data_IF_995290753195
#
_entry.id   IF_995290753195
#
_cell.length_a   1.000
_cell.length_b   1.000
_cell.length_c   1.000
_cell.angle_alpha   90.00
_cell.angle_beta   90.00
_cell.angle_gamma   90.00
#
_symmetry.space_group_name_H-M   'P 1'
#
loop_
_entity.id
_entity.type
_entity.pdbx_description
1 polymer ?
#
# COMPACT_ATOMS: atom_id res chain seq x y z
N UNK A 1 28.31 59.29 7.31
CA UNK A 1 26.75 58.59 6.94
C UNK A 1 27.22 57.61 6.20
N UNK A 2 26.88 56.59 6.90
CA UNK A 2 27.24 55.39 6.63
C UNK A 2 26.06 54.54 6.31
N UNK A 3 25.95 54.38 4.76
CA UNK A 3 24.65 53.53 4.25
C UNK A 3 24.46 52.29 4.64
N UNK A 4 23.54 52.28 5.66
CA UNK A 4 22.92 51.31 5.97
C UNK A 4 22.65 49.72 4.41
N UNK A 5 23.04 49.55 4.20
CA UNK A 5 23.17 48.41 3.42
C UNK A 5 21.97 47.11 3.86
N UNK A 6 20.83 47.10 3.44
CA UNK A 6 19.76 46.00 4.08
C UNK A 6 20.19 45.00 3.26
N UNK A 7 20.16 43.53 4.25
CA UNK A 7 20.23 42.42 3.64
C UNK A 7 19.61 41.89 2.96
N UNK A 8 20.07 41.46 1.68
CA UNK A 8 18.81 40.78 0.62
C UNK A 8 19.41 39.91 0.43
N UNK A 9 18.83 38.76 1.25
CA UNK A 9 19.04 37.39 0.93
C UNK A 9 17.99 37.36 -0.11
N UNK A 10 18.75 36.21 -1.56
CA UNK A 10 17.74 36.22 -2.50
C UNK A 10 17.27 34.83 -2.26
N UNK A 11 15.57 34.56 -1.78
CA UNK A 11 15.52 33.60 -1.44
C UNK A 11 14.40 32.89 -2.61
N UNK A 12 15.49 32.27 -3.27
CA UNK A 12 14.78 31.55 -4.81
C UNK A 12 13.97 30.41 -4.57
N UNK A 13 12.99 30.45 -4.15
CA UNK A 13 12.55 28.87 -3.32
C UNK A 13 11.57 28.23 -4.36
N UNK A 14 12.55 27.29 -5.20
CA UNK A 14 11.31 26.52 -5.51
C UNK A 14 11.56 25.06 -4.46
N UNK A 15 10.45 24.83 -3.90
CA UNK A 15 10.98 23.79 -3.07
C UNK A 15 10.33 22.35 -3.79
N UNK A 16 11.52 21.78 -3.69
CA UNK A 16 11.29 20.39 -4.00
C UNK A 16 10.04 19.67 -3.66
N UNK A 17 9.69 18.31 -4.00
CA UNK A 17 9.01 17.61 -3.19
C UNK A 17 9.57 17.06 -2.37
N UNK A 18 8.74 16.58 -0.90
CA UNK A 18 9.15 16.01 -0.08
C UNK A 18 9.90 14.37 -0.11
N UNK A 19 11.52 14.36 0.06
CA UNK A 19 12.14 13.73 -0.12
C UNK A 19 12.16 12.95 0.91
N UNK A 20 12.37 11.21 1.29
CA UNK A 20 12.70 10.78 2.66
C UNK A 20 14.21 11.60 3.61
N UNK A 21 14.56 11.23 4.52
CA UNK A 21 15.65 11.82 5.51
C UNK A 21 16.76 11.40 4.78
N UNK A 22 17.39 11.99 3.78
CA UNK A 22 18.58 11.68 3.22
C UNK A 22 19.71 12.47 3.93
N UNK A 23 20.58 11.63 3.80
CA UNK A 23 22.14 11.95 4.62
C UNK A 23 22.57 13.51 4.18
N UNK A 24 23.11 14.05 5.21
CA UNK A 24 22.54 15.75 5.34
C UNK A 24 23.65 15.67 4.20
N UNK A 25 23.61 16.81 3.56
CA UNK A 25 24.30 17.08 2.26
C UNK A 25 25.49 17.85 2.60
N UNK A 26 27.03 17.83 2.22
CA UNK A 26 27.96 17.56 2.65
C UNK A 26 27.79 19.15 2.75
N UNK A 27 28.81 19.75 3.74
CA UNK A 27 28.90 21.09 4.03
C UNK A 27 27.46 21.78 5.07
N UNK A 28 26.77 20.93 5.40
CA UNK A 28 25.26 21.81 5.72
C UNK A 28 25.05 20.39 7.19
N UNK A 29 24.98 21.07 8.50
CA UNK A 29 24.57 20.19 9.74
C UNK A 29 23.06 21.08 10.61
N UNK A 30 22.26 20.00 10.30
CA UNK A 30 20.70 20.37 11.27
C UNK A 30 21.11 19.62 12.28
N UNK A 31 20.37 20.60 13.21
CA UNK A 31 20.34 20.32 14.72
C UNK A 31 18.87 20.35 15.19
N UNK A 32 17.93 19.84 14.86
CA UNK A 32 16.74 19.56 15.47
C UNK A 32 16.41 20.11 17.08
N UNK A 33 15.75 21.26 17.38
CA UNK A 33 15.75 21.21 18.81
C UNK A 33 14.12 20.37 19.32
N UNK A 34 14.05 20.35 20.63
CA UNK A 34 13.27 19.82 21.32
C UNK A 34 13.03 18.20 20.91
N UNK A 35 14.26 17.88 20.41
CA UNK A 35 13.52 16.17 20.24
C UNK A 35 12.76 16.04 19.06
N UNK A 36 12.21 16.82 18.14
CA UNK A 36 11.16 16.87 17.52
C UNK A 36 11.78 15.72 16.17
N UNK A 37 11.26 14.79 16.42
CA UNK A 37 11.64 13.92 14.75
C UNK A 37 10.46 13.25 13.90
N UNK A 38 10.66 13.30 12.55
CA UNK A 38 9.61 13.08 11.39
C UNK A 38 10.56 12.13 10.33
N UNK A 39 9.92 11.26 9.92
CA UNK A 39 10.67 10.33 8.38
C UNK A 39 10.41 10.80 6.96
N UNK A 40 9.84 12.10 7.49
CA UNK A 40 9.58 12.87 6.24
C UNK A 40 9.62 14.37 6.32
N UNK A 41 9.53 15.24 5.43
CA UNK A 41 9.63 16.72 5.82
C UNK A 41 9.90 17.49 4.78
N UNK A 42 10.79 18.46 4.35
CA UNK A 42 10.78 19.17 3.51
C UNK A 42 11.99 19.81 2.99
N UNK A 43 12.03 19.79 2.11
CA UNK A 43 13.67 20.60 1.70
C UNK A 43 14.12 21.68 0.88
N UNK A 44 14.70 22.57 2.04
CA UNK A 44 14.53 23.59 1.25
C UNK A 44 15.94 24.34 0.96
N UNK A 45 15.77 24.89 -0.71
CA UNK A 45 17.15 25.28 -1.33
C UNK A 45 17.71 26.61 -0.83
N UNK A 46 18.52 26.31 -0.32
CA UNK A 46 19.32 27.45 -0.11
C UNK A 46 20.70 27.86 -0.04
N UNK A 47 20.74 29.38 -0.26
CA UNK A 47 22.33 30.08 -0.71
C UNK A 47 22.65 30.80 0.85
N UNK A 48 23.31 30.49 1.09
CA UNK A 48 24.11 31.18 2.66
C UNK A 48 24.65 32.50 2.39
N UNK A 49 24.92 33.23 3.17
CA UNK A 49 25.50 34.57 2.71
C UNK A 49 27.37 34.44 3.49
N UNK A 50 27.55 35.45 2.42
CA UNK A 50 29.72 35.24 3.02
C UNK A 50 29.28 35.50 4.49
N UNK A 51 28.51 36.24 4.74
CA UNK A 51 28.71 36.95 5.98
C UNK A 51 28.38 35.74 7.48
N UNK A 52 27.94 34.78 7.24
CA UNK A 52 27.38 34.34 8.10
C UNK A 52 26.99 32.97 7.70
N UNK A 53 27.87 31.76 8.64
CA UNK A 53 27.49 30.24 8.43
C UNK A 53 26.00 29.73 9.45
N UNK A 54 26.11 30.50 9.94
CA UNK A 54 25.13 30.17 11.31
C UNK A 54 23.44 30.59 11.27
N UNK A 55 22.66 29.89 11.23
CA UNK A 55 21.07 30.42 11.16
C UNK A 55 20.00 29.59 11.80
N UNK A 56 18.96 29.87 12.10
CA UNK A 56 17.99 28.93 13.10
C UNK A 56 16.61 29.12 12.25
N UNK A 57 16.74 27.78 11.21
CA UNK A 57 15.04 27.55 10.93
C UNK A 57 13.94 27.20 11.55
N UNK A 58 13.06 28.19 11.29
CA UNK A 58 11.53 27.99 12.16
C UNK A 58 10.46 27.71 11.18
N UNK A 59 9.72 26.88 11.44
CA UNK A 59 8.21 26.66 10.70
C UNK A 59 7.28 26.87 11.27
N UNK A 60 6.27 27.84 10.97
CA UNK A 60 5.24 28.23 11.54
C UNK A 60 4.06 27.71 10.75
N UNK A 61 2.89 27.04 10.93
CA UNK A 61 1.82 26.51 10.24
C UNK A 61 0.85 27.73 9.86
N UNK A 62 0.51 27.56 8.36
CA UNK A 62 -0.24 28.70 7.83
C UNK A 62 0.56 29.85 7.41
N UNK A 63 0.14 30.64 6.88
CA UNK A 63 0.31 32.26 6.21
C UNK A 63 1.37 33.21 6.84
N UNK A 64 1.38 33.12 8.37
CA UNK A 64 2.18 33.93 8.98
C UNK A 64 2.99 33.06 9.98
N UNK A 65 4.03 34.13 10.59
CA UNK A 65 4.46 33.65 11.82
C UNK A 65 3.79 34.04 12.91
N UNK A 66 3.33 33.67 13.37
CA UNK A 66 2.38 33.03 14.43
C UNK A 66 2.30 32.19 15.32
N UNK A 67 2.41 32.27 17.30
CA UNK A 67 2.72 31.11 17.96
C UNK A 67 3.31 30.10 18.14
N UNK A 68 3.58 29.21 18.56
CA UNK A 68 4.94 28.74 18.40
C UNK A 68 5.32 27.93 17.29
N UNK A 69 6.72 27.73 16.75
CA UNK A 69 6.71 27.09 15.66
C UNK A 69 6.60 25.54 15.37
N UNK A 70 6.25 24.80 14.52
CA UNK A 70 6.42 23.54 14.11
C UNK A 70 7.71 22.94 15.15
N UNK A 71 8.56 23.45 14.06
CA UNK A 71 9.76 23.11 13.92
C UNK A 71 11.11 24.24 14.34
N UNK A 72 11.70 23.88 15.31
CA UNK A 72 13.33 24.71 15.24
C UNK A 72 14.44 24.10 14.78
N UNK A 73 15.03 24.54 14.00
CA UNK A 73 16.25 23.94 13.92
C UNK A 73 17.79 24.92 14.21
N UNK A 74 18.56 24.93 14.32
CA UNK A 74 19.93 25.70 13.78
C UNK A 74 20.30 24.58 12.88
N UNK A 75 21.10 25.44 11.79
CA UNK A 75 21.32 24.98 10.63
C UNK A 75 23.00 25.74 10.63
N UNK A 76 23.89 25.24 10.56
CA UNK A 76 25.15 25.18 9.79
C UNK A 76 25.46 24.91 8.35
N UNK A 77 25.84 26.02 7.70
CA UNK A 77 25.91 25.82 6.53
C UNK A 77 27.64 26.44 5.47
N UNK A 78 28.53 25.51 5.62
CA UNK A 78 29.86 25.97 4.88
C UNK A 78 30.52 25.82 3.43
N UNK A 79 28.82 25.42 2.86
CA UNK A 79 28.92 24.86 1.59
C UNK A 79 28.42 26.53 0.18
N UNK A 80 29.91 26.60 -0.08
CA UNK A 80 30.06 28.12 -0.96
C UNK A 80 28.61 27.72 -2.31
N UNK A 81 28.25 27.11 -2.49
CA UNK A 81 27.48 26.69 -3.52
C UNK A 81 25.76 26.53 -3.31
N UNK A 82 24.72 26.56 -3.44
CA UNK A 82 23.65 26.33 -3.21
C UNK A 82 23.53 25.06 -2.65
N UNK A 83 22.49 24.89 -1.34
CA UNK A 83 22.38 23.55 -0.81
C UNK A 83 21.01 23.18 -0.59
N UNK A 84 20.75 21.88 -0.78
CA UNK A 84 19.20 21.64 0.24
C UNK A 84 19.19 20.92 1.71
N UNK A 85 18.39 22.19 2.63
CA UNK A 85 18.47 21.96 3.65
C UNK A 85 17.10 21.03 4.38
N UNK A 86 17.08 19.92 4.46
CA UNK A 86 16.52 19.31 4.90
C UNK A 86 15.32 19.18 6.56
N UNK A 87 14.65 19.70 6.53
CA UNK A 87 13.71 20.04 7.82
C UNK A 87 12.62 19.19 8.12
N UNK A 88 12.21 17.91 9.02
CA UNK A 88 11.61 17.38 8.96
C UNK A 88 10.51 17.87 9.28
N UNK A 89 9.20 17.82 8.90
CA UNK A 89 8.07 18.24 9.11
C UNK A 89 6.75 17.23 9.20
N UNK A 90 5.91 17.28 9.84
CA UNK A 90 4.73 16.39 10.27
C UNK A 90 3.73 17.50 9.44
N UNK A 91 3.42 16.85 8.68
CA UNK A 91 1.97 17.78 7.55
C UNK A 91 1.15 16.91 6.81
N UNK A 92 -0.15 17.29 6.75
CA UNK A 92 -1.04 16.37 6.56
C UNK A 92 -0.73 15.82 5.20
N UNK A 93 -0.93 14.20 5.03
CA UNK A 93 -1.15 12.88 4.01
C UNK A 93 -2.20 13.31 2.97
N UNK A 94 -3.00 13.53 3.66
CA UNK A 94 -4.47 13.81 2.56
C UNK A 94 -4.28 14.91 2.12
N UNK A 95 -3.94 15.93 1.91
CA UNK A 95 -4.00 17.44 1.44
C UNK A 95 -2.85 18.42 1.50
N UNK A 96 -2.50 19.27 0.83
CA UNK A 96 -2.07 20.52 0.76
C UNK A 96 -1.97 20.99 2.23
N UNK A 97 -0.81 21.45 2.99
CA UNK A 97 -1.19 22.17 3.78
C UNK A 97 0.09 23.41 3.67
N UNK A 98 0.12 24.83 4.14
CA UNK A 98 0.85 25.85 3.89
C UNK A 98 1.18 26.14 5.58
N UNK A 99 2.42 26.72 4.89
CA UNK A 99 3.86 26.95 5.84
C UNK A 99 3.92 28.23 6.08
N UNK A 100 4.65 28.62 6.91
CA UNK A 100 5.48 30.27 6.87
C UNK A 100 6.70 29.29 7.24
N UNK A 101 7.83 29.32 6.31
CA UNK A 101 9.83 29.13 7.12
C UNK A 101 9.74 30.68 7.62
N UNK A 102 10.48 30.83 8.67
CA UNK A 102 11.05 32.22 9.17
C UNK A 102 12.68 31.55 9.36
N UNK A 103 13.97 32.23 8.67
CA UNK A 103 15.02 31.79 8.79
C UNK A 103 16.19 33.08 9.58
N UNK A 104 16.42 33.01 10.70
CA UNK A 104 17.22 34.44 11.06
C UNK A 104 18.86 34.09 10.88
N UNK A 105 19.19 34.29 10.41
CA UNK A 105 20.73 34.51 10.09
C UNK A 105 21.67 35.29 11.43
N UNK A 106 22.67 34.22 12.08
CA UNK A 106 23.08 34.22 13.16
C UNK A 106 24.30 35.35 13.27
N UNK A 107 24.75 36.42 13.87
CA UNK A 107 26.02 37.05 13.88
C UNK A 107 27.50 36.73 14.17
N UNK A 108 28.12 36.22 12.90
CA UNK A 108 28.93 35.75 13.54
C UNK A 108 30.52 36.29 14.50
N UNK A 109 30.93 35.39 15.32
CA UNK A 109 31.82 35.52 15.90
C UNK A 109 32.41 36.65 15.74
N UNK A 110 32.52 37.36 16.57
CA UNK A 110 33.59 39.02 16.26
C UNK A 110 33.27 39.99 15.63
N UNK A 111 32.29 39.77 14.92
CA UNK A 111 31.19 40.99 14.29
C UNK A 111 29.63 41.53 14.94
N UNK A 112 29.94 41.33 16.09
CA UNK A 112 28.73 41.71 16.82
C UNK A 112 28.89 43.17 16.96
N UNK A 113 29.68 44.00 17.20
CA UNK A 113 29.89 44.90 16.72
C UNK A 113 29.22 46.04 15.33
N UNK A 114 29.24 45.17 14.80
CA UNK A 114 29.20 45.47 12.84
C UNK A 114 27.86 45.77 11.85
N UNK A 115 27.64 44.44 12.99
CA UNK A 115 26.34 43.18 12.32
C UNK A 115 25.30 43.05 12.69
N UNK A 116 23.71 42.87 12.46
CA UNK A 116 22.97 42.28 13.57
C UNK A 116 21.76 41.06 12.70
N UNK A 117 21.69 40.16 13.48
CA UNK A 117 20.86 39.42 12.89
C UNK A 117 19.69 39.84 11.79
N UNK A 118 19.70 39.06 10.84
CA UNK A 118 19.22 39.32 9.74
C UNK A 118 17.48 38.17 9.64
N UNK A 119 16.44 38.99 9.39
CA UNK A 119 15.38 37.73 9.10
C UNK A 119 14.96 37.71 7.83
N UNK A 120 14.85 36.62 7.04
CA UNK A 120 13.65 36.21 6.09
C UNK A 120 12.68 35.29 6.48
N UNK A 121 11.44 35.65 5.62
CA UNK A 121 10.19 34.68 5.65
C UNK A 121 9.87 34.37 4.38
N UNK A 122 9.37 33.17 4.24
CA UNK A 122 8.70 32.64 3.09
C UNK A 122 7.51 31.69 3.30
N UNK A 123 6.51 32.51 2.30
CA UNK A 123 5.32 30.91 3.13
C UNK A 123 5.34 30.30 1.89
N UNK A 124 4.81 28.66 2.14
CA UNK A 124 4.49 28.19 0.46
C UNK A 124 3.59 27.02 0.94
N UNK A 125 3.07 26.28 0.16
CA UNK A 125 2.18 25.03 0.33
C UNK A 125 2.69 24.04 -0.42
N UNK A 126 2.68 22.72 0.67
CA UNK A 126 3.03 21.25 0.03
C UNK A 126 2.47 21.19 -1.55
N UNK A 127 3.19 20.74 -2.14
CA UNK A 127 3.09 20.03 -3.62
C UNK A 127 2.76 18.64 -3.73
N UNK A 128 1.81 18.06 -4.40
CA UNK A 128 2.14 16.74 -4.65
C UNK A 128 3.34 16.48 -5.18
N UNK A 129 3.96 14.79 -4.59
CA UNK A 129 5.05 14.22 -4.80
C UNK A 129 5.30 13.31 -5.46
N UNK A 130 3.66 13.15 -6.51
CA UNK A 130 3.57 12.24 -7.29
C UNK A 130 3.53 12.53 -8.53
N UNK A 131 4.73 13.36 -8.75
CA UNK A 131 4.00 14.34 -10.24
C UNK A 131 2.64 14.82 -10.83
N UNK A 132 1.72 14.62 -9.83
CA UNK A 132 0.32 14.90 -10.30
C UNK A 132 -0.04 16.80 -10.26
N UNK A 133 -0.80 17.43 -10.62
CA UNK A 133 -1.07 18.75 -10.78
C UNK A 133 -1.75 18.99 -9.53
N UNK A 134 -1.26 20.30 -8.60
CA UNK A 134 -1.71 20.87 -7.28
C UNK A 134 -3.84 20.64 -7.47
N UNK A 135 -4.26 19.47 -6.53
CA UNK A 135 -5.59 20.06 -6.45
C UNK A 135 -6.26 18.77 -6.99
N UNK A 136 -5.24 18.07 -7.23
CA UNK A 136 -5.71 16.62 -8.02
C UNK A 136 -5.86 15.40 -6.93
N UNK A 137 -7.35 15.04 -6.56
CA UNK A 137 -7.88 13.79 -5.90
C UNK A 137 -7.23 13.45 -5.16
N UNK A 138 -6.68 12.54 -4.35
CA UNK A 138 -6.06 11.62 -3.72
C UNK A 138 -4.52 11.86 -4.42
N UNK A 139 -4.10 12.57 -4.73
CA UNK A 139 -2.72 13.08 -4.71
C UNK A 139 -1.60 13.07 -3.84
N UNK A 140 -0.46 12.17 -4.10
CA UNK A 140 0.28 12.19 -2.53
C UNK A 140 1.23 13.04 -2.38
N UNK A 141 1.05 13.29 -1.14
CA UNK A 141 1.90 14.61 -0.90
C UNK A 141 3.52 13.90 0.02
N UNK A 142 3.78 12.86 0.40
CA UNK A 142 5.12 12.03 0.68
C UNK A 142 5.29 11.00 0.09
N UNK A 143 6.33 10.73 -0.42
CA UNK A 143 7.08 9.72 -0.65
C UNK A 143 7.31 9.76 -2.12
N UNK A 144 8.40 9.40 -2.97
CA UNK A 144 8.74 9.08 -4.54
C UNK A 144 7.95 7.90 -5.21
N UNK A 145 7.15 6.83 -4.10
CA UNK A 145 6.44 5.96 -5.00
C UNK A 145 7.77 4.76 -5.39
N UNK A 146 8.76 4.99 -4.69
CA UNK A 146 9.76 3.81 -4.73
C UNK A 146 9.81 3.11 -3.14
N UNK A 147 10.68 1.94 -3.40
CA UNK A 147 10.83 1.12 -2.16
C UNK A 147 11.74 1.43 -1.17
N UNK A 148 12.31 2.34 -1.64
CA UNK A 148 13.01 3.22 -0.31
C UNK A 148 12.03 4.45 0.44
N UNK A 149 11.37 4.84 -0.36
CA UNK A 149 10.20 6.28 0.03
C UNK A 149 8.83 6.07 -0.73
N UNK A 150 8.03 4.87 -0.41
CA UNK A 150 6.88 4.30 -1.12
C UNK A 150 6.16 5.59 -0.50
N UNK A 151 4.63 6.09 -1.75
CA UNK A 151 3.86 6.68 -1.42
C UNK A 151 3.07 6.41 -0.24
N UNK A 152 2.81 7.57 0.38
CA UNK A 152 1.62 7.33 2.01
C UNK A 152 0.31 7.65 1.54
N UNK A 153 -0.09 6.60 1.96
CA UNK A 153 -1.71 6.87 1.73
C UNK A 153 -2.66 6.99 3.35
N UNK A 154 -3.29 7.73 3.53
CA UNK A 154 -4.13 8.59 4.94
C UNK A 154 -5.41 8.87 4.73
N UNK A 155 -6.00 8.44 3.30
CA UNK A 155 -7.56 8.64 3.22
C UNK A 155 -7.80 7.70 2.13
N UNK A 156 -9.28 7.14 2.05
CA UNK A 156 -10.27 7.01 0.82
C UNK A 156 -9.25 7.43 -0.55
N UNK A 157 -9.48 8.15 -0.85
CA UNK A 157 -8.95 9.12 -2.01
C UNK A 157 -7.63 9.27 -2.66
N UNK A 158 -6.60 8.75 -1.37
CA UNK A 158 -5.35 8.70 -2.15
C UNK A 158 -5.29 7.04 -2.72
N UNK A 159 -6.11 6.02 -1.47
CA UNK A 159 -6.18 4.85 -1.89
C UNK A 159 -6.63 4.59 -3.75
N UNK A 160 -7.55 5.02 -3.97
CA UNK A 160 -8.23 5.31 -4.77
C UNK A 160 -7.27 5.76 -6.31
N UNK A 161 -6.54 6.32 -5.73
CA UNK A 161 -5.59 7.33 -6.52
C UNK A 161 -4.53 6.20 -6.95
N UNK A 162 -4.31 5.25 -6.74
CA UNK A 162 -2.97 4.32 -6.77
C UNK A 162 -3.45 3.62 -8.32
N UNK A 163 -4.61 3.57 -9.03
CA UNK A 163 -4.73 3.40 -10.00
C UNK A 163 -3.95 4.45 -11.09
N UNK A 164 -3.15 5.69 -10.84
CA UNK A 164 -2.45 6.56 -11.56
C UNK A 164 -0.76 5.93 -11.40
N UNK A 165 -0.45 5.10 -10.31
CA UNK A 165 0.55 4.74 -10.11
C UNK A 165 0.86 3.08 -10.09
N UNK A 166 0.33 2.33 -10.63
CA UNK A 166 0.32 0.55 -10.32
C UNK A 166 1.65 -0.18 -10.20
N UNK A 167 2.65 0.76 -10.63
CA UNK A 167 4.01 0.16 -10.62
C UNK A 167 5.06 0.73 -9.20
N UNK A 168 4.66 1.73 -8.84
CA UNK A 168 4.58 2.30 -7.21
C UNK A 168 4.89 1.36 -6.59
N UNK A 169 5.47 1.87 -4.96
CA UNK A 169 5.76 1.66 -3.84
C UNK A 169 4.91 2.41 -2.86
N UNK A 170 3.69 2.06 -2.63
CA UNK A 170 2.56 2.40 -1.41
C UNK A 170 2.54 1.68 -0.09
N UNK A 171 2.55 2.26 1.04
CA UNK A 171 2.19 2.38 2.11
C UNK A 171 0.96 3.19 2.96
N UNK A 172 -0.21 2.15 3.72
CA UNK A 172 -1.19 2.91 4.23
C UNK A 172 -0.49 3.20 5.80
N UNK A 173 -0.79 4.63 6.33
CA UNK A 173 -0.21 4.96 7.39
C UNK A 173 -1.82 5.06 8.07
N UNK A 174 -2.31 5.00 7.77
CA UNK A 174 -4.05 5.02 8.82
C UNK A 174 -4.94 3.76 8.70
N UNK A 175 -5.96 3.25 9.77
CA UNK A 175 -7.06 2.41 8.88
C UNK A 175 -7.74 3.18 8.11
N UNK A 176 -8.76 3.29 7.86
CA UNK A 176 -9.29 3.16 6.05
C UNK A 176 -10.79 2.84 6.12
N UNK A 177 -12.18 3.76 6.05
CA UNK A 177 -13.33 3.24 5.89
C UNK A 177 -13.71 3.71 5.17
N UNK A 178 -13.92 3.01 4.05
CA UNK A 178 -14.59 3.19 2.39
C UNK A 178 -15.42 3.38 2.79
N UNK A 179 -16.28 3.98 1.78
CA UNK A 179 -17.51 4.54 1.44
C UNK A 179 -17.80 4.54 0.26
N UNK A 180 -18.88 4.25 -0.08
CA UNK A 180 -19.69 4.29 -1.86
C UNK A 180 -19.78 2.99 -2.34
N UNK A 181 -19.50 2.51 -3.63
CA UNK A 181 -19.07 1.48 -4.33
C UNK A 181 -17.47 1.74 -4.59
N UNK A 182 -16.84 0.58 -4.20
CA UNK A 182 -15.21 0.52 -4.42
C UNK A 182 -15.03 0.07 -6.12
N UNK A 183 -14.12 0.60 -6.75
CA UNK A 183 -13.78 0.18 -7.89
C UNK A 183 -12.23 -0.92 -8.05
N UNK A 184 -12.49 -2.24 -8.38
CA UNK A 184 -10.88 -2.98 -8.18
C UNK A 184 -9.79 -2.17 -8.62
N UNK A 185 -8.64 -1.96 -7.80
CA UNK A 185 -7.54 -1.15 -9.00
C UNK A 185 -7.28 -2.56 -9.61
N UNK A 186 -6.79 -1.67 -11.19
CA UNK A 186 -6.42 -2.47 -12.02
C UNK A 186 -5.25 -3.64 -11.81
N UNK A 187 -4.35 -3.73 -12.85
CA UNK A 187 -3.00 -4.08 -13.03
C UNK A 187 -2.06 -3.96 -12.35
N UNK A 188 -1.98 -4.18 -10.84
CA UNK A 188 -0.91 -3.58 -9.94
C UNK A 188 0.48 -4.55 -9.89
N UNK A 189 1.37 -3.85 -9.53
CA UNK A 189 3.17 -4.67 -10.51
C UNK A 189 3.72 -4.30 -9.21
N UNK A 190 3.10 -3.55 -8.20
CA UNK A 190 4.19 -2.63 -7.37
C UNK A 190 4.34 -3.15 -6.06
N UNK A 191 4.19 -2.54 -5.22
CA UNK A 191 4.33 -3.28 -3.62
C UNK A 191 3.38 -1.99 -3.03
N UNK A 192 2.42 -2.84 -2.48
CA UNK A 192 1.35 -2.31 -1.53
C UNK A 192 1.54 -3.12 -0.19
N UNK A 193 2.11 -2.04 0.91
CA UNK A 193 2.49 -2.97 2.03
C UNK A 193 0.95 -2.14 3.78
N UNK A 194 0.33 -2.72 3.69
CA UNK A 194 -1.13 -2.20 4.79
C UNK A 194 -0.41 -1.69 5.82
N UNK A 195 1.07 -1.61 6.54
CA UNK A 195 1.60 -1.30 7.47
C UNK A 195 0.95 -1.77 8.66
N UNK A 196 0.15 -3.14 8.52
CA UNK A 196 -0.79 -3.10 9.97
C UNK A 196 -1.96 -2.95 9.81
N UNK A 197 -2.46 -1.78 9.01
CA UNK A 197 -3.86 -1.62 9.42
C UNK A 197 -4.83 -1.97 8.31
N UNK A 198 -6.02 -2.03 8.84
CA UNK A 198 -7.45 -2.28 8.05
C UNK A 198 -7.72 -0.90 7.47
N UNK A 199 -8.42 -2.14 6.32
CA UNK A 199 -9.64 -1.32 5.25
C UNK A 199 -10.83 -1.73 5.70
N UNK A 200 -11.78 -1.25 5.61
CA UNK A 200 -13.15 -1.63 6.52
C UNK A 200 -13.87 -0.85 5.01
N UNK A 201 -15.70 -1.30 5.15
CA UNK A 201 -16.55 -0.89 4.37
C UNK A 201 -16.28 -1.29 2.46
N UNK A 202 -14.75 -2.08 2.09
CA UNK A 202 -14.92 -2.29 1.09
C UNK A 202 -16.18 -3.08 0.68
N UNK A 203 -17.14 -2.45 -0.18
CA UNK A 203 -18.31 -2.91 -1.30
C UNK A 203 -18.21 -2.60 -2.83
N UNK A 204 -17.72 -3.59 -2.92
CA UNK A 204 -17.05 -3.66 -4.81
C UNK A 204 -18.17 -4.43 -6.03
N UNK A 205 -18.55 -4.13 -7.03
CA UNK A 205 -19.30 -4.91 -8.16
C UNK A 205 -18.08 -5.21 -9.20
N UNK A 206 -17.00 -5.07 -8.56
CA UNK A 206 -15.94 -5.09 -9.72
C UNK A 206 -14.82 -6.58 -8.93
N UNK A 207 -14.88 -6.99 -8.18
CA UNK A 207 -14.21 -7.56 -6.88
C UNK A 207 -13.27 -6.94 -5.86
N UNK A 208 -12.44 -7.62 -5.50
CA UNK A 208 -11.72 -7.13 -4.47
C UNK A 208 -11.16 -5.51 -4.49
N UNK A 209 -9.89 -5.41 -3.53
CA UNK A 209 -9.20 -4.08 -3.20
C UNK A 209 -8.66 -3.82 -4.86
N UNK A 210 -7.99 -5.14 -5.27
CA UNK A 210 -7.26 -5.48 -6.56
C UNK A 210 -8.19 -6.02 -7.67
N UNK A 211 -7.90 -5.81 -9.09
CA UNK A 211 -8.30 -6.68 -9.59
C UNK A 211 -7.39 -7.75 -9.85
N UNK A 212 -6.27 -7.50 -10.59
CA UNK A 212 -5.17 -8.55 -10.42
C UNK A 212 -3.93 -7.67 -9.95
N UNK A 213 -2.83 -8.69 -9.44
CA UNK A 213 -1.63 -8.66 -8.97
C UNK A 213 -0.96 -8.93 -9.61
N UNK A 214 0.24 -8.70 -10.38
CA UNK A 214 0.97 -9.27 -11.34
C UNK A 214 2.41 -9.05 -11.39
N UNK A 215 3.54 -10.08 -11.52
CA UNK A 215 4.57 -10.01 -11.60
C UNK A 215 6.04 -10.36 -10.46
N UNK A 216 7.08 -10.72 -10.63
CA UNK A 216 7.75 -11.33 -9.52
C UNK A 216 8.32 -10.53 -8.78
N UNK A 217 7.96 -9.17 -8.57
CA UNK A 217 8.34 -8.24 -7.74
C UNK A 217 7.30 -7.17 -7.09
N UNK A 218 6.21 -7.86 -7.79
CA UNK A 218 4.83 -7.09 -7.23
C UNK A 218 4.31 -7.92 -5.89
N UNK A 219 3.85 -7.13 -4.94
CA UNK A 219 3.88 -7.59 -3.77
C UNK A 219 2.24 -7.14 -2.60
N UNK A 220 1.60 -7.60 -2.22
CA UNK A 220 0.57 -6.88 -1.11
C UNK A 220 1.05 -7.84 0.28
N UNK A 221 1.09 -6.70 0.74
CA UNK A 221 1.87 -7.46 2.43
C UNK A 221 0.84 -6.80 3.60
N UNK A 222 0.51 -6.99 4.74
CA UNK A 222 0.52 -6.01 5.97
C UNK A 222 -1.01 -5.57 6.08
N UNK A 223 -2.21 -6.43 5.23
CA UNK A 223 -3.48 -5.80 5.10
C UNK A 223 -4.36 -6.39 6.03
N UNK A 224 -5.40 -6.06 6.77
CA UNK A 224 -6.42 -6.37 7.06
C UNK A 224 -7.54 -5.51 6.21
N UNK A 225 -8.24 -6.94 5.27
CA UNK A 225 -9.61 -6.04 4.66
C UNK A 225 -11.19 -6.74 5.60
N UNK A 226 -11.13 -5.68 6.33
CA UNK A 226 -12.63 -6.34 7.17
C UNK A 226 -13.75 -6.00 6.26
N UNK A 227 -14.70 -6.71 6.70
CA UNK A 227 -16.34 -7.39 6.08
C UNK A 227 -16.03 -6.65 4.72
N UNK A 228 -15.62 -7.01 4.13
CA UNK A 228 -15.67 -7.14 2.12
C UNK A 228 -16.92 -7.45 1.76
N UNK A 229 -17.85 -6.75 1.04
CA UNK A 229 -18.97 -7.15 0.72
C UNK A 229 -18.67 -6.97 -1.08
N UNK A 230 -18.52 -8.13 -1.47
CA UNK A 230 -18.37 -8.25 -3.10
C UNK A 230 -19.80 -8.87 -3.66
N UNK A 231 -20.12 -8.57 -4.36
CA UNK A 231 -21.40 -9.22 -5.11
C UNK A 231 -21.13 -9.12 -6.77
N UNK A 232 -19.96 -9.07 -6.84
CA UNK A 232 -19.53 -9.06 -8.30
C UNK A 232 -18.23 -9.38 -8.94
N UNK A 233 -17.64 -9.95 -10.24
CA UNK A 233 -16.28 -10.89 -10.52
C UNK A 233 -15.86 -10.19 -11.65
N UNK A 234 -14.13 -10.59 -11.60
CA UNK A 234 -13.81 -9.86 -12.66
C UNK A 234 -13.82 -11.35 -13.74
N UNK A 235 -14.38 -10.18 -14.68
CA UNK A 235 -14.56 -11.06 -15.84
C UNK A 235 -13.33 -12.02 -16.85
N UNK A 236 -12.59 -13.17 -16.62
CA UNK A 236 -11.69 -13.86 -17.73
C UNK A 236 -11.71 -14.96 -18.92
N UNK A 237 -11.52 -14.30 -19.62
CA UNK A 237 -11.38 -15.60 -20.27
C UNK A 237 -10.20 -16.25 -20.58
N UNK A 238 -9.86 -17.76 -20.10
CA UNK A 238 -9.07 -18.33 -20.44
C UNK A 238 -8.80 -18.92 -21.12
N UNK A 239 -7.12 -19.19 -21.49
CA UNK A 239 -6.65 -19.45 -23.05
C UNK A 239 -7.26 -20.55 -23.88
N UNK A 240 -8.38 -21.18 -23.31
CA UNK A 240 -9.22 -22.51 -24.04
C UNK A 240 -10.24 -21.75 -24.28
N UNK A 241 -10.30 -20.34 -23.86
CA UNK A 241 -12.04 -19.56 -24.03
C UNK A 241 -12.63 -19.95 -23.06
N UNK A 242 -12.69 -21.14 -22.11
CA UNK A 242 -13.44 -20.85 -20.80
C UNK A 242 -13.66 -19.40 -20.33
N UNK A 243 -14.76 -19.01 -19.81
CA UNK A 243 -15.51 -17.61 -19.55
C UNK A 243 -15.56 -17.91 -17.83
N UNK A 244 -14.26 -17.57 -17.19
CA UNK A 244 -13.94 -17.32 -15.18
C UNK A 244 -14.83 -16.13 -14.80
N UNK A 245 -15.19 -16.30 -13.85
CA UNK A 245 -15.83 -15.06 -12.98
C UNK A 245 -15.27 -15.59 -11.82
N UNK A 246 -13.86 -14.30 -10.94
CA UNK A 246 -13.27 -14.70 -9.90
C UNK A 246 -12.84 -13.27 -9.23
N UNK A 247 -13.42 -13.83 -8.07
CA UNK A 247 -13.15 -13.28 -6.65
C UNK A 247 -12.89 -13.07 -5.47
N UNK A 248 -12.06 -12.28 -4.81
CA UNK A 248 -11.59 -12.34 -3.69
C UNK A 248 -11.27 -11.54 -2.92
N UNK A 249 -11.41 -10.98 -1.63
CA UNK A 249 -11.53 -9.99 -0.69
C UNK A 249 -10.36 -8.89 -1.11
N UNK A 250 -9.16 -9.20 -1.29
CA UNK A 250 -8.03 -8.58 -1.36
C UNK A 250 -7.50 -8.68 -2.85
N UNK A 251 -7.36 -9.55 -3.95
CA UNK A 251 -7.38 -10.02 -5.60
C UNK A 251 -8.24 -10.81 -6.18
N UNK A 252 -8.79 -10.55 -7.16
CA UNK A 252 -9.83 -11.43 -8.22
C UNK A 252 -8.50 -12.54 -8.77
N UNK A 253 -7.06 -11.90 -9.15
CA UNK A 253 -6.14 -13.03 -9.79
C UNK A 253 -4.77 -12.49 -9.24
N UNK A 254 -4.44 -13.42 -8.78
CA UNK A 254 -2.77 -13.26 -8.61
C UNK A 254 -2.40 -14.43 -9.24
N UNK A 255 -0.53 -13.13 -9.92
CA UNK A 255 -0.10 -14.40 -11.38
C UNK A 255 1.42 -14.02 -11.38
N UNK A 256 1.96 -14.12 -12.13
CA UNK A 256 3.52 -14.44 -12.50
C UNK A 256 3.94 -13.86 -12.01
N UNK A 257 4.64 -14.64 -10.28
CA UNK A 257 5.84 -14.55 -9.54
C UNK A 257 4.74 -13.24 -8.29
N UNK A 258 3.89 -12.91 -8.22
CA UNK A 258 3.58 -12.11 -7.23
C UNK A 258 3.01 -12.88 -6.29
N UNK A 259 3.03 -11.79 -5.00
CA UNK A 259 2.69 -12.38 -3.67
C UNK A 259 2.01 -11.81 -2.84
N UNK A 260 1.34 -12.36 -1.83
CA UNK A 260 0.54 -11.69 -0.46
C UNK A 260 1.13 -12.42 0.81
N UNK A 261 1.63 -11.44 1.38
CA UNK A 261 2.46 -11.66 2.91
C UNK A 261 1.77 -10.94 4.06
N UNK A 262 1.62 -12.20 4.69
CA UNK A 262 0.55 -11.07 6.14
C UNK A 262 -0.83 -10.71 5.77
N UNK A 263 -1.33 -10.98 4.74
CA UNK A 263 -2.81 -10.44 4.69
C UNK A 263 -4.10 -11.22 5.42
N UNK A 264 -5.26 -10.44 5.80
CA UNK A 264 -5.63 -10.88 6.30
C UNK A 264 -6.94 -10.51 5.82
N UNK A 265 -8.26 -11.25 5.30
CA UNK A 265 -9.53 -11.05 5.18
C UNK A 265 -10.40 -11.81 6.47
N UNK A 266 -11.28 -10.63 7.43
CA UNK A 266 -12.18 -11.07 8.39
C UNK A 266 -13.41 -10.76 8.01
N UNK A 267 -14.61 -11.95 8.09
CA UNK A 267 -15.86 -11.41 7.96
C UNK A 267 -16.37 -11.24 6.60
N UNK A 268 -16.08 -12.21 5.84
CA UNK A 268 -16.25 -11.35 4.20
C UNK A 268 -17.92 -12.35 3.80
N UNK A 269 -18.30 -11.16 2.90
CA UNK A 269 -19.56 -11.63 2.18
C UNK A 269 -19.26 -11.59 0.74
N UNK A 270 -18.89 -12.30 0.03
CA UNK A 270 -18.22 -12.75 -1.11
C UNK A 270 -19.10 -14.02 -2.10
N UNK A 271 -20.05 -13.56 -2.90
CA UNK A 271 -21.10 -13.60 -3.87
C UNK A 271 -20.75 -13.61 -5.16
N UNK A 272 -20.59 -14.27 -6.02
CA UNK A 272 -20.03 -14.41 -7.62
C UNK A 272 -21.28 -15.01 -7.81
N UNK A 273 -21.84 -13.81 -9.23
CA UNK A 273 -23.09 -14.54 -10.04
C UNK A 273 -22.37 -15.07 -11.40
N UNK A 274 -21.86 -16.16 -11.55
CA UNK A 274 -21.28 -16.34 -12.91
C UNK A 274 -22.43 -16.84 -13.95
N UNK A 275 -23.36 -17.42 -12.79
CA UNK A 275 -24.94 -17.61 -13.72
C UNK A 275 -25.70 -16.94 -14.60
N UNK A 276 -25.78 -15.79 -14.26
CA UNK A 276 -26.49 -14.75 -14.89
C UNK A 276 -25.87 -13.81 -16.05
N UNK A 277 -24.21 -14.52 -16.78
CA UNK A 277 -23.72 -14.46 -18.06
C UNK A 277 -24.47 -14.21 -19.04
N UNK A 278 -23.96 -13.48 -20.19
CA UNK A 278 -24.47 -13.71 -21.70
C UNK A 278 -23.56 -14.98 -22.33
N UNK A 279 -22.76 -15.59 -21.55
CA UNK A 279 -21.94 -16.92 -22.15
C UNK A 279 -22.51 -18.33 -22.07
N UNK A 280 -22.16 -18.98 -22.69
CA UNK A 280 -22.92 -19.90 -22.51
C UNK A 280 -22.61 -20.77 -21.56
N UNK A 281 -21.31 -21.25 -21.49
CA UNK A 281 -20.43 -21.92 -20.43
C UNK A 281 -19.49 -21.08 -19.52
N UNK A 282 -19.98 -21.18 -17.96
CA UNK A 282 -19.29 -19.58 -16.91
C UNK A 282 -18.86 -21.04 -15.81
N UNK A 283 -17.89 -20.30 -14.93
CA UNK A 283 -16.80 -21.21 -14.18
C UNK A 283 -16.95 -19.95 -13.06
N UNK A 284 -17.35 -20.44 -11.94
CA UNK A 284 -17.29 -18.89 -10.80
C UNK A 284 -16.14 -19.85 -9.34
N UNK A 285 -15.21 -18.94 -9.51
CA UNK A 285 -14.13 -18.73 -8.56
C UNK A 285 -13.77 -18.30 -7.55
N UNK A 286 -14.59 -18.55 -6.35
CA UNK A 286 -14.62 -17.79 -5.01
C UNK A 286 -12.99 -18.19 -4.37
N UNK A 287 -12.25 -16.80 -3.43
CA UNK A 287 -11.88 -17.20 -2.38
C UNK A 287 -11.98 -16.48 -1.60
N UNK A 288 -11.92 -16.36 -0.61
CA UNK A 288 -11.79 -15.18 0.91
C UNK A 288 -10.84 -14.30 0.64
N UNK A 289 -9.84 -14.92 0.35
CA UNK A 289 -8.77 -13.81 -0.13
C UNK A 289 -8.07 -13.50 -1.86
N UNK A 290 -7.77 -14.76 -2.55
CA UNK A 290 -8.30 -14.48 -3.85
C UNK A 290 -9.03 -15.38 -4.87
N UNK A 291 -9.34 -14.68 -5.93
CA UNK A 291 -10.75 -15.78 -6.68
C UNK A 291 -9.71 -16.84 -7.26
N UNK A 292 -8.12 -16.44 -7.96
CA UNK A 292 -7.87 -17.56 -8.81
C UNK A 292 -5.99 -16.66 -8.46
N UNK A 293 -5.29 -17.71 -8.06
CA UNK A 293 -3.54 -17.70 -8.16
C UNK A 293 -2.86 -18.66 -9.25
N UNK A 294 -1.81 -17.76 -9.65
CA UNK A 294 -1.72 -18.79 -10.60
C UNK A 294 0.42 -18.14 -10.52
N UNK A 295 1.24 -19.37 -10.40
CA UNK A 295 2.41 -19.11 -10.32
C UNK A 295 3.09 -18.05 -9.49
N UNK A 296 2.75 -18.52 -8.31
CA UNK A 296 2.58 -17.21 -7.10
C UNK A 296 2.70 -17.57 -5.74
N UNK A 297 2.96 -17.35 -4.43
CA UNK A 297 3.00 -17.38 -3.21
C UNK A 297 1.92 -16.34 -1.79
N UNK A 298 1.29 -17.32 -1.35
CA UNK A 298 0.30 -16.47 -0.30
C UNK A 298 1.11 -17.39 0.95
N UNK A 299 1.85 -16.33 1.93
CA UNK A 299 2.17 -16.50 2.84
C UNK A 299 1.65 -15.89 3.84
N UNK A 300 1.87 -16.40 5.05
CA UNK A 300 0.77 -15.96 6.34
C UNK A 300 -0.46 -15.43 5.88
N UNK A 301 -1.27 -15.74 5.01
CA UNK A 301 -2.66 -15.12 4.66
C UNK A 301 -3.79 -15.95 5.09
N UNK A 302 -4.67 -15.01 6.23
CA UNK A 302 -5.80 -14.96 6.89
C UNK A 302 -7.17 -15.15 6.57
N UNK A 303 -7.95 -16.34 6.39
CA UNK A 303 -9.38 -15.83 6.12
C UNK A 303 -9.87 -16.04 7.72
N UNK A 304 -10.70 -14.92 7.88
CA UNK A 304 -11.47 -15.69 9.70
C UNK A 304 -13.02 -15.09 9.64
N UNK A 305 -13.51 -16.46 9.36
CA UNK A 305 -15.14 -16.48 8.96
C UNK A 305 -15.57 -15.33 7.90
N UNK A 306 -16.94 -15.13 8.16
CA UNK A 306 -17.73 -14.66 6.59
C UNK A 306 -18.03 -16.14 6.10
N UNK A 307 -18.25 -15.25 4.59
CA UNK A 307 -19.08 -16.74 3.29
C UNK A 307 -18.64 -16.18 2.31
N UNK A 308 -17.95 -17.23 1.52
CA UNK A 308 -17.76 -17.06 0.30
C UNK A 308 -18.65 -18.32 -0.23
N UNK A 309 -19.23 -17.47 -1.94
CA UNK A 309 -20.29 -18.76 -2.61
C UNK A 309 -20.22 -17.77 -3.75
N UNK A 310 -20.76 -18.68 -4.67
CA UNK A 310 -20.64 -18.66 -5.93
C UNK A 310 -21.89 -19.59 -6.84
N UNK A 311 -22.36 -19.14 -8.06
CA UNK A 311 -23.08 -19.70 -8.77
C UNK A 311 -22.53 -20.15 -10.46
N UNK A 312 -22.24 -20.71 -10.97
CA UNK A 312 -22.17 -21.04 -12.47
C UNK A 312 -23.18 -21.33 -13.37
N UNK A 313 -22.54 -21.62 -14.59
CA UNK A 313 -23.34 -22.45 -15.79
C UNK A 313 -22.63 -23.93 -15.71
N UNK A 314 -21.13 -23.79 -15.67
CA UNK A 314 -20.66 -25.07 -15.05
C UNK A 314 -20.09 -25.40 -14.37
N UNK A 315 -18.81 -24.80 -13.54
CA UNK A 315 -17.92 -25.62 -12.27
C UNK A 315 -18.08 -24.39 -11.20
N UNK A 316 -18.16 -24.57 -10.14
CA UNK A 316 -18.24 -23.63 -8.81
C UNK A 316 -16.65 -23.58 -8.00
N UNK A 317 -15.69 -23.49 -8.00
CA UNK A 317 -15.18 -23.59 -7.05
C UNK A 317 -14.69 -22.78 -5.83
N UNK A 318 -14.82 -23.22 -4.65
CA UNK A 318 -14.91 -22.59 -3.29
C UNK A 318 -13.83 -22.62 -2.40
N UNK A 319 -12.82 -21.77 -1.85
CA UNK A 319 -11.88 -22.08 -1.30
C UNK A 319 -12.02 -20.87 0.05
N UNK A 320 -11.06 -21.55 0.29
CA UNK A 320 -11.10 -20.78 1.86
C UNK A 320 -10.03 -19.74 2.20
N UNK A 321 -9.10 -19.88 0.96
CA UNK A 321 -8.02 -18.84 1.10
C UNK A 321 -8.39 -18.39 -0.72
N UNK A 322 -8.43 -19.26 -1.34
CA UNK A 322 -7.92 -18.87 -3.20
C UNK A 322 -9.28 -20.32 -3.70
N UNK A 323 -10.03 -19.37 -4.81
CA UNK A 323 -10.80 -20.40 -5.54
C UNK A 323 -10.68 -21.27 -5.97
N UNK A 324 -9.54 -20.89 -7.13
CA UNK A 324 -8.91 -21.84 -8.42
C UNK A 324 -7.46 -21.18 -8.20
N UNK A 325 -6.34 -22.29 -8.00
CA UNK A 325 -4.93 -22.15 -8.31
C UNK A 325 -4.08 -22.80 -9.19
N UNK A 326 -3.17 -22.61 -9.54
CA UNK A 326 -1.96 -22.98 -10.75
C UNK A 326 -0.62 -22.94 -10.15
N UNK A 327 0.54 -23.95 -9.46
CA UNK A 327 1.35 -23.77 -9.47
C UNK A 327 1.91 -22.91 -8.57
N UNK A 328 1.18 -22.78 -7.61
CA UNK A 328 1.12 -21.34 -6.13
C UNK A 328 2.19 -22.33 -4.95
N UNK A 329 2.68 -21.60 -3.86
CA UNK A 329 2.77 -21.71 -2.69
C UNK A 329 2.03 -21.00 -1.20
N UNK A 330 1.36 -21.97 -1.21
CA UNK A 330 0.94 -21.82 0.47
C UNK A 330 1.21 -22.08 1.21
N UNK A 331 1.88 -20.90 2.48
CA UNK A 331 2.95 -21.16 3.36
C UNK A 331 2.18 -20.93 4.92
N UNK A 332 1.87 -21.35 6.04
CA UNK A 332 1.35 -20.93 7.11
C UNK A 332 0.14 -19.79 6.86
N UNK A 333 -0.78 -20.57 5.46
CA UNK A 333 -2.29 -19.73 5.67
C UNK A 333 -2.97 -20.87 6.20
N UNK A 334 -4.91 -20.02 6.92
CA UNK A 334 -5.58 -20.19 7.91
C UNK A 334 -6.72 -19.98 7.09
N UNK A 335 -7.63 -20.51 6.87
CA UNK A 335 -9.10 -20.80 6.74
C UNK A 335 -10.06 -20.89 7.91
N UNK A 336 -11.18 -19.72 8.35
CA UNK A 336 -12.06 -20.30 9.06
C UNK A 336 -13.73 -19.86 7.91
N UNK A 337 -13.32 -19.61 6.65
CA UNK A 337 -14.43 -19.36 6.09
C UNK A 337 -15.51 -20.13 6.21
N UNK A 338 -17.07 -19.74 5.96
CA UNK A 338 -18.01 -20.36 5.69
C UNK A 338 -17.94 -20.14 4.10
N UNK A 339 -19.02 -21.10 3.88
CA UNK A 339 -19.29 -21.78 2.40
C UNK A 339 -21.05 -21.70 2.50
N UNK A 340 -21.22 -20.60 1.54
CA UNK A 340 -22.58 -20.38 1.14
C UNK A 340 -23.34 -21.13 0.02
N UNK A 341 -24.80 -21.05 0.06
CA UNK A 341 -25.25 -21.70 -0.87
C UNK A 341 -24.79 -21.61 -2.68
N UNK A 342 -24.52 -22.44 -3.27
CA UNK A 342 -23.97 -22.39 -4.04
C UNK A 342 -24.32 -22.95 -5.48
N UNK A 343 -24.05 -22.82 -6.75
CA UNK A 343 -24.53 -23.69 -7.79
C UNK A 343 -23.22 -23.83 -8.98
N UNK A 344 -23.39 -24.51 -9.57
CA UNK A 344 -22.54 -25.54 -10.61
C UNK A 344 -22.82 -26.71 -10.79
N UNK A 345 -23.67 -26.59 -12.14
CA UNK A 345 -24.05 -28.35 -13.36
C UNK A 345 -23.28 -29.38 -13.42
N UNK A 346 -22.01 -28.71 -13.54
CA UNK A 346 -21.08 -29.91 -13.41
C UNK A 346 -20.72 -30.55 -11.97
N UNK A 347 -20.62 -29.45 -10.98
CA UNK A 347 -20.03 -29.73 -9.47
C UNK A 347 -19.51 -28.57 -8.85
N UNK A 348 -19.67 -28.58 -7.77
CA UNK A 348 -19.16 -27.32 -6.74
C UNK A 348 -17.91 -28.40 -6.09
N UNK A 349 -16.69 -27.42 -5.90
CA UNK A 349 -15.71 -27.75 -5.07
C UNK A 349 -15.42 -27.12 -4.04
N UNK A 350 -15.44 -27.34 -3.54
CA UNK A 350 -14.76 -26.52 -1.78
C UNK A 350 -13.99 -27.34 -1.18
N UNK A 351 -12.63 -26.52 -0.93
CA UNK A 351 -11.79 -26.89 0.04
C UNK A 351 -11.50 -25.54 0.90
N UNK A 352 -10.97 -26.04 2.24
CA UNK A 352 -10.37 -25.27 3.03
C UNK A 352 -9.63 -24.47 3.13
N UNK A 353 -8.08 -24.64 1.84
CA UNK A 353 -7.31 -23.01 1.22
C UNK A 353 -7.78 -22.71 0.08
N UNK A 354 -7.81 -24.36 -0.77
CA UNK A 354 -8.10 -23.84 -2.47
C UNK A 354 -9.23 -24.61 -2.76
N UNK A 355 -9.93 -24.29 -3.44
CA UNK A 355 -11.33 -24.47 -3.90
C UNK A 355 -10.60 -25.86 -5.16
N UNK A 356 -10.16 -25.55 -6.27
CA UNK A 356 -9.85 -26.41 -7.10
C UNK A 356 -8.16 -25.97 -7.44
N UNK A 357 -7.79 -26.91 -8.30
CA UNK A 357 -5.85 -26.70 -8.73
C UNK A 357 -6.28 -27.32 -9.79
N UNK A 358 -5.95 -26.48 -11.38
CA UNK A 358 -5.91 -26.63 -12.62
C UNK A 358 -4.92 -26.84 -13.37
N UNK A 359 -4.78 -27.81 -14.21
CA UNK A 359 -3.56 -28.00 -15.21
C UNK A 359 -2.06 -27.78 -14.84
N UNK A 360 -1.84 -27.95 -13.71
CA UNK A 360 -0.86 -27.46 -12.88
C UNK A 360 0.59 -28.41 -13.73
N UNK A 361 1.80 -27.57 -13.98
CA UNK A 361 2.64 -28.71 -14.14
C UNK A 361 3.73 -29.07 -13.34
N UNK A 362 3.03 -28.57 -12.14
CA UNK A 362 3.89 -29.04 -10.81
C UNK A 362 2.30 -28.76 -9.52
N UNK A 363 2.62 -29.54 -8.35
CA UNK A 363 1.18 -29.59 -7.62
C UNK A 363 1.51 -28.26 -6.58
N UNK A 364 0.69 -27.65 -6.59
CA UNK A 364 0.62 -27.05 -4.96
C UNK A 364 1.20 -27.33 -3.83
N UNK A 365 2.07 -26.09 -3.26
CA UNK A 365 2.95 -26.67 -2.34
C UNK A 365 2.44 -25.97 -1.41
N UNK A 366 1.84 -26.89 0.10
CA UNK A 366 1.19 -26.43 1.04
C UNK A 366 2.44 -26.78 2.42
N UNK A 367 2.54 -25.56 2.37
CA UNK A 367 3.29 -25.40 3.87
C UNK A 367 2.63 -25.05 5.20
N UNK A 368 2.24 -26.03 6.43
CA UNK A 368 2.04 -25.17 7.65
C UNK A 368 0.24 -24.67 7.89
N UNK A 369 0.08 -25.21 6.83
CA UNK A 369 -1.72 -23.98 6.51
C UNK A 369 -3.07 -25.08 7.30
N UNK A 370 -3.89 -24.25 7.54
CA UNK A 370 -4.83 -24.63 8.72
C UNK A 370 -5.93 -24.11 8.21
N UNK A 371 -7.15 -25.07 8.26
CA UNK A 371 -8.44 -25.01 8.09
C UNK A 371 -9.36 -25.60 8.64
N UNK A 372 -10.66 -25.13 9.08
CA UNK A 372 -12.01 -25.16 10.00
C UNK A 372 -12.94 -25.67 9.21
N UNK A 373 -13.08 -25.67 7.80
CA UNK A 373 -14.24 -26.74 6.94
C UNK A 373 -13.78 -26.20 5.44
N UNK A 374 -14.08 -27.47 4.43
CA UNK A 374 -14.42 -28.40 4.54
C UNK A 374 -13.23 -29.39 4.95
N UNK A 375 -13.16 -30.55 5.03
CA UNK A 375 -11.62 -31.52 5.33
C UNK A 375 -10.77 -31.59 4.57
N UNK A 376 -11.21 -31.25 3.06
CA UNK A 376 -9.57 -31.38 2.28
C UNK A 376 -9.48 -29.92 2.39
N UNK A 377 -8.33 -29.85 2.59
CA UNK A 377 -7.54 -28.35 1.77
C UNK A 377 -8.18 -28.12 0.59
N UNK A 378 -7.86 -28.97 -0.50
CA UNK A 378 -8.34 -28.83 -2.03
C UNK A 378 -9.66 -29.66 -1.77
N UNK A 379 -10.61 -28.72 -3.12
CA UNK A 379 -11.47 -29.30 -3.41
C UNK A 379 -11.79 -30.38 -4.40
N UNK A 380 -11.05 -29.83 -5.33
CA UNK A 380 -10.91 -30.59 -6.75
C UNK A 380 -9.41 -30.47 -7.40
N UNK A 381 -8.69 -31.45 -7.00
CA UNK A 381 -7.21 -31.38 -7.97
C UNK A 381 -6.83 -32.60 -8.80
N UNK A 382 -6.03 -32.51 -9.48
CA UNK A 382 -5.52 -33.45 -10.71
C UNK A 382 -5.55 -34.96 -10.43
N UNK A 383 -5.98 -35.44 -10.80
CA UNK A 383 -5.84 -37.07 -10.38
C UNK A 383 -6.75 -37.75 -8.84
N UNK A 384 -7.97 -36.81 -8.99
CA UNK A 384 -8.59 -37.32 -7.77
C UNK A 384 -7.49 -37.43 -6.57
N UNK A 385 -7.94 -36.18 -5.43
CA UNK A 385 -7.63 -36.22 -4.15
C UNK A 385 -6.05 -35.96 -4.15
N UNK A 386 -4.80 -35.33 -3.88
CA UNK A 386 -3.99 -34.86 -2.58
C UNK A 386 -5.00 -35.03 -1.56
N UNK A 387 -5.45 -35.74 -1.20
CA UNK A 387 -6.34 -35.64 0.84
C UNK A 387 -4.88 -35.07 1.10
N UNK A 388 -4.72 -34.03 0.77
CA UNK A 388 -4.46 -33.19 2.75
C UNK A 388 -5.66 -32.72 3.28
N UNK A 389 -5.20 -33.90 4.25
CA UNK A 389 -6.45 -34.09 5.59
C UNK A 389 -6.32 -32.78 6.53
N UNK A 390 -7.24 -32.09 7.14
CA UNK A 390 -7.22 -30.98 8.39
C UNK A 390 -6.04 -31.56 9.19
N UNK A 391 -5.65 -30.69 9.91
CA UNK A 391 -4.73 -30.52 10.87
C UNK A 391 -5.72 -30.66 11.93
N UNK A 392 -5.88 -31.92 13.15
CA UNK A 392 -6.33 -31.75 13.98
C UNK A 392 -6.72 -31.41 15.36
N UNK A 393 -5.47 -30.11 15.17
CA UNK A 393 -4.90 -29.26 16.21
C UNK A 393 -4.47 -27.84 15.74
N UNK A 394 -4.30 -27.17 16.39
CA UNK A 394 -4.00 -25.56 15.82
C UNK A 394 -2.18 -25.47 15.29
N UNK A 395 -1.60 -26.62 15.44
CA UNK A 395 -0.23 -27.11 14.41
C UNK A 395 0.06 -26.69 13.52
N UNK A 396 1.33 -26.27 12.83
CA UNK A 396 1.62 -25.40 11.69
C UNK A 396 1.78 -27.19 10.99
N UNK A 397 1.84 -27.84 10.53
CA UNK A 397 2.48 -28.95 9.82
C UNK A 397 1.49 -29.78 8.52
N UNK A 398 1.53 -29.17 7.20
CA UNK A 398 1.86 -30.43 6.25
C UNK A 398 3.26 -30.00 5.70
N UNK A 399 4.00 -31.68 6.00
CA UNK A 399 5.15 -32.09 5.85
C UNK A 399 5.48 -31.81 4.18
N UNK A 400 5.93 -30.60 3.62
CA UNK A 400 6.19 -30.54 1.77
C UNK A 400 7.55 -29.73 2.18
N UNK A 401 7.98 -28.89 2.90
CA UNK A 401 9.20 -28.17 2.69
C UNK A 401 9.47 -28.17 4.40
N UNK A 402 11.05 -28.58 4.72
CA UNK A 402 11.63 -27.47 6.12
C UNK A 402 11.66 -26.13 5.69
N UNK A 403 10.92 -25.39 7.09
CA UNK A 403 10.99 -23.81 7.12
C UNK A 403 11.40 -22.67 5.83
N UNK A 404 10.78 -22.25 5.48
CA UNK A 404 11.37 -21.39 4.69
C UNK A 404 11.75 -19.99 5.40
N UNK A 405 13.22 -19.99 5.84
CA UNK A 405 13.60 -18.64 6.74
C UNK A 405 13.81 -17.42 6.40
#
# INVERSE_FOLDING_TARGET
MSKRRAFAAALVLCLLPAVPVRAAESGVTVTVQDGYSCDYGVDVPFTHSERTGSYTFALYPGEAVSGAPEVTAAVEITAAKQVNVHLPLRYDLAGPSTWTLQVTAHVAPGREAFDREGRSTSTFTTAPTCGCPAGTAGAYYVGSGTAASPYRIGSQAQLAHMQSHLGASLRLENDLVLSGSWISVGTFTGVFDGGGHIISGLRSTTGGLFSVVSGSDARVKNVTINQPVISASYYMQAPNKTHNYAAGGIVNRLSSGAQLLDCTVSGADIIVDGANSSYGETFSTVGAVAGWAEYSSLLRCKAVGGTVAGTSKSQTYLGGIVGLSYDCTFAECLSSAGFGASTGPNGIATGGIVGAEYYASTLNIFQNCHWTNPAGAIGWGLGGGLNVVPNTDESFGNSQVSSIG
#
